data_IF_675606706321
#
_entry.id   IF_675606706321
#
_cell.length_a   1.000
_cell.length_b   1.000
_cell.length_c   1.000
_cell.angle_alpha   90.00
_cell.angle_beta   90.00
_cell.angle_gamma   90.00
#
_symmetry.space_group_name_H-M   'P 1'
#
loop_
_entity.id
_entity.type
_entity.pdbx_description
1 polymer ?
#
# COMPACT_ATOMS: atom_id res chain seq x y z
N UNK A 1 23.77 -16.73 -22.33
CA UNK A 1 22.55 -16.04 -22.17
C UNK A 1 21.68 -17.05 -21.25
N UNK A 2 20.97 -16.75 -19.61
CA UNK A 2 20.83 -17.06 -19.08
C UNK A 2 20.66 -15.69 -17.90
N UNK A 3 20.53 -14.85 -17.50
CA UNK A 3 20.27 -13.87 -16.36
C UNK A 3 19.38 -11.98 -16.14
N UNK A 4 17.74 -12.42 -16.67
CA UNK A 4 17.19 -11.68 -16.57
C UNK A 4 16.65 -12.21 -15.31
N UNK A 5 15.88 -13.30 -15.26
CA UNK A 5 15.00 -13.93 -14.30
C UNK A 5 15.33 -13.78 -13.23
N UNK A 6 16.37 -13.43 -11.86
CA UNK A 6 16.74 -12.95 -11.14
C UNK A 6 16.91 -11.87 -10.56
N UNK A 7 16.97 -10.99 -11.38
CA UNK A 7 17.01 -9.01 -11.04
C UNK A 7 15.64 -8.76 -10.48
N UNK A 8 14.39 -9.40 -11.07
CA UNK A 8 13.54 -8.33 -10.79
C UNK A 8 12.52 -9.23 -9.73
N UNK A 9 12.35 -10.65 -9.06
CA UNK A 9 12.33 -10.48 -7.47
C UNK A 9 13.23 -10.18 -6.53
N UNK A 10 14.21 -10.36 -6.89
CA UNK A 10 15.57 -9.74 -5.55
C UNK A 10 15.40 -7.92 -5.81
N UNK A 11 15.16 -7.08 -7.07
CA UNK A 11 14.75 -5.75 -6.65
C UNK A 11 13.13 -5.39 -5.76
N UNK A 12 12.48 -6.59 -6.09
CA UNK A 12 10.92 -6.55 -5.55
C UNK A 12 11.18 -7.02 -4.14
N UNK A 13 12.00 -7.40 -3.78
CA UNK A 13 12.57 -7.60 -1.96
C UNK A 13 13.66 -6.66 -1.60
N UNK A 14 14.09 -5.99 -2.40
CA UNK A 14 15.73 -5.17 -2.10
C UNK A 14 14.72 -3.61 -1.75
N UNK A 15 13.44 -3.76 -2.61
CA UNK A 15 12.75 -2.12 -3.02
C UNK A 15 11.85 -2.46 -1.14
N UNK A 16 10.96 -3.67 -1.37
CA UNK A 16 10.55 -3.93 -0.03
C UNK A 16 11.05 -3.79 1.58
N UNK A 17 12.64 -4.24 1.68
CA UNK A 17 13.03 -4.05 2.66
C UNK A 17 13.62 -2.41 2.69
N UNK A 18 13.76 -1.74 1.49
CA UNK A 18 14.01 -0.59 1.64
C UNK A 18 12.87 0.27 3.05
N UNK A 19 11.70 0.22 1.98
CA UNK A 19 10.84 0.70 2.36
C UNK A 19 10.44 0.35 3.96
N UNK A 20 10.52 -0.88 4.49
CA UNK A 20 10.68 -1.02 5.69
C UNK A 20 12.05 -0.52 6.89
N UNK A 21 12.93 -0.82 6.58
CA UNK A 21 14.01 -0.56 6.91
C UNK A 21 14.33 0.85 7.16
N UNK A 22 13.81 1.73 6.20
CA UNK A 22 14.82 2.80 5.50
C UNK A 22 13.38 4.16 5.96
N UNK A 23 12.26 4.14 4.99
CA UNK A 23 11.25 4.80 4.68
C UNK A 23 10.42 4.68 5.74
N UNK A 24 9.76 3.64 6.49
CA UNK A 24 8.51 3.43 7.57
C UNK A 24 9.70 4.09 8.45
N UNK A 25 10.85 4.18 9.48
CA UNK A 25 11.01 4.72 10.37
C UNK A 25 11.12 6.26 9.62
N UNK A 26 11.90 6.78 8.83
CA UNK A 26 11.66 7.72 8.44
C UNK A 26 10.21 8.86 8.91
N UNK A 27 9.65 8.31 7.39
CA UNK A 27 7.92 8.58 7.74
C UNK A 27 7.56 8.72 9.31
N UNK A 28 7.59 7.75 10.27
CA UNK A 28 7.17 7.51 11.04
C UNK A 28 7.80 8.53 12.55
N UNK A 29 9.40 8.99 12.00
CA UNK A 29 10.01 10.07 12.45
C UNK A 29 9.85 11.50 12.28
N UNK A 30 9.16 11.90 11.06
CA UNK A 30 8.29 12.94 10.61
C UNK A 30 6.99 13.44 11.39
N UNK A 31 6.18 12.35 11.53
CA UNK A 31 4.41 12.19 12.06
C UNK A 31 4.72 12.09 13.73
N UNK A 32 5.92 11.99 14.31
CA UNK A 32 6.08 11.96 15.42
C UNK A 32 5.05 13.12 15.92
N UNK A 33 4.24 12.57 17.16
CA UNK A 33 3.41 13.76 18.09
C UNK A 33 4.03 14.44 17.88
N UNK A 34 4.19 16.11 18.15
CA UNK A 34 4.53 17.37 18.08
C UNK A 34 5.60 17.58 18.14
N UNK A 35 6.03 17.28 17.35
CA UNK A 35 7.22 17.31 16.13
C UNK A 35 6.85 18.91 15.48
N UNK A 36 6.14 18.22 14.29
CA UNK A 36 5.46 19.30 13.44
C UNK A 36 3.96 19.64 13.77
N UNK A 37 3.43 20.58 13.16
CA UNK A 37 1.78 20.90 12.82
C UNK A 37 1.38 19.49 12.61
N UNK A 38 -0.26 19.30 12.27
CA UNK A 38 -0.18 18.17 11.70
C UNK A 38 -0.42 18.19 10.12
N UNK A 39 -1.17 19.05 9.67
CA UNK A 39 -0.86 19.33 8.03
C UNK A 39 0.70 19.36 7.64
N UNK A 40 1.45 20.13 8.38
CA UNK A 40 3.20 19.94 7.70
C UNK A 40 3.64 19.13 8.22
N UNK A 41 3.51 18.32 8.90
CA UNK A 41 3.75 16.99 9.34
C UNK A 41 3.21 15.51 7.89
N UNK A 42 1.83 15.71 7.76
CA UNK A 42 1.86 15.41 6.68
C UNK A 42 2.45 15.59 5.48
N UNK A 43 2.27 17.01 4.81
CA UNK A 43 3.02 17.16 3.94
C UNK A 43 4.41 16.57 3.69
N UNK A 44 5.21 16.67 4.37
CA UNK A 44 6.26 16.32 5.10
C UNK A 44 6.65 14.64 4.63
N UNK A 45 6.06 14.01 5.22
CA UNK A 45 5.43 12.68 5.00
C UNK A 45 5.30 12.18 3.65
N UNK A 46 4.09 12.65 2.79
CA UNK A 46 3.95 12.55 1.50
C UNK A 46 4.64 13.26 0.39
N UNK A 47 5.34 14.18 0.91
CA UNK A 47 6.96 14.72 -0.29
C UNK A 47 7.59 14.16 0.26
N UNK A 48 8.10 13.30 1.11
CA UNK A 48 9.41 12.00 1.34
C UNK A 48 8.84 11.01 0.26
N UNK A 49 8.14 10.21 0.36
CA UNK A 49 7.61 9.34 -0.29
C UNK A 49 7.41 9.41 -1.63
N UNK A 50 7.02 10.96 -2.34
CA UNK A 50 6.67 11.03 -3.41
C UNK A 50 8.16 11.28 -3.84
N UNK A 51 9.20 11.84 -3.58
CA UNK A 51 10.68 11.91 -3.64
C UNK A 51 11.31 10.49 -3.59
N UNK A 52 11.15 9.58 -3.25
CA UNK A 52 11.71 8.74 -2.89
C UNK A 52 10.74 7.72 -4.24
N UNK A 53 9.90 7.86 -4.59
CA UNK A 53 9.22 7.15 -5.24
C UNK A 53 9.40 7.37 -6.47
N UNK A 54 9.89 8.65 -6.99
CA UNK A 54 10.42 9.56 -8.37
C UNK A 54 11.48 8.89 -8.52
N UNK A 55 12.55 8.76 -7.56
CA UNK A 55 14.07 8.74 -7.57
C UNK A 55 13.81 7.08 -7.88
N UNK A 56 13.18 6.79 -7.35
CA UNK A 56 12.92 4.79 -7.48
C UNK A 56 12.67 4.82 -8.58
N UNK A 57 11.54 5.29 -9.58
CA UNK A 57 11.24 5.06 -10.78
C UNK A 57 11.73 5.59 -11.57
N UNK A 58 12.65 6.39 -11.47
CA UNK A 58 14.06 6.97 -12.58
C UNK A 58 15.11 5.88 -12.45
N UNK A 59 15.44 5.39 -11.88
CA UNK A 59 16.37 4.32 -11.45
C UNK A 59 15.82 3.14 -12.29
N UNK A 60 14.59 2.72 -12.00
CA UNK A 60 14.09 1.73 -12.74
C UNK A 60 14.14 1.80 -13.74
N UNK A 61 13.34 2.97 -14.54
CA UNK A 61 13.48 3.37 -15.57
C UNK A 61 14.55 3.37 -16.58
N UNK A 62 15.79 3.81 -16.55
CA UNK A 62 16.80 3.63 -16.27
C UNK A 62 18.02 2.63 -16.49
N UNK A 63 17.54 1.44 -15.53
CA UNK A 63 18.01 0.18 -15.89
C UNK A 63 17.29 -0.91 -17.15
N UNK A 64 16.22 -0.67 -17.09
CA UNK A 64 15.20 -1.13 -18.52
C UNK A 64 15.96 -1.11 -19.44
N UNK A 65 16.10 -0.04 -19.19
CA UNK A 65 16.95 0.47 -21.01
C UNK A 65 15.63 1.35 -22.01
N UNK A 66 15.73 1.35 -23.24
CA UNK A 66 15.08 1.99 -24.14
C UNK A 66 14.30 0.99 -24.76
N UNK A 67 12.75 0.51 -24.49
CA UNK A 67 11.72 0.45 -25.53
C UNK A 67 11.52 0.55 -27.10
N UNK A 68 10.70 -0.54 -27.69
CA UNK A 68 11.13 -0.19 -28.96
C UNK A 68 10.67 1.48 -29.48
N UNK A 69 9.70 1.78 -28.87
CA UNK A 69 8.88 2.97 -29.49
C UNK A 69 9.73 4.15 -29.29
N UNK A 70 10.78 4.19 -27.80
CA UNK A 70 12.40 4.83 -27.63
C UNK A 70 13.23 4.91 -28.93
N UNK A 71 13.40 3.87 -28.84
CA UNK A 71 14.45 3.16 -29.99
C UNK A 71 14.04 3.82 -31.49
N UNK A 72 12.87 4.03 -32.04
CA UNK A 72 12.67 4.21 -33.27
C UNK A 72 12.40 5.76 -33.05
N UNK A 73 12.15 6.02 -31.76
CA UNK A 73 12.01 7.48 -31.83
C UNK A 73 10.39 8.09 -32.35
N UNK A 74 9.27 7.22 -32.05
CA UNK A 74 7.76 6.92 -32.35
C UNK A 74 7.05 7.25 -31.43
N UNK A 75 5.61 7.40 -31.35
CA UNK A 75 4.92 7.22 -30.37
C UNK A 75 4.39 5.97 -30.77
N UNK A 76 3.12 5.38 -29.18
CA UNK A 76 2.42 4.23 -29.65
C UNK A 76 1.69 3.79 -30.39
N UNK A 77 1.11 5.45 -31.41
CA UNK A 77 0.02 6.00 -31.76
C UNK A 77 0.25 6.32 -33.58
N UNK A 78 1.90 6.02 -33.50
CA UNK A 78 2.20 5.99 -35.14
C UNK A 78 1.43 5.33 -35.72
N UNK A 79 1.72 5.62 -36.91
CA UNK A 79 1.18 4.75 -38.35
C UNK A 79 2.28 4.37 -38.40
N UNK A 80 2.06 3.25 -39.42
CA UNK A 80 2.94 2.45 -40.15
C UNK A 80 4.06 2.45 -40.87
N UNK A 81 3.41 3.86 -41.59
CA UNK A 81 4.45 4.85 -42.67
C UNK A 81 5.32 5.86 -41.97
N UNK A 82 5.37 6.52 -40.83
CA UNK A 82 5.80 7.13 -39.32
C UNK A 82 6.90 6.05 -39.43
N UNK A 83 6.23 5.05 -38.58
CA UNK A 83 7.40 3.85 -38.46
C UNK A 83 8.47 3.79 -39.42
N UNK A 84 8.05 3.30 -40.32
CA UNK A 84 8.94 2.80 -41.58
C UNK A 84 10.12 3.93 -41.61
N UNK A 85 9.51 5.52 -42.13
CA UNK A 85 10.06 6.49 -41.92
C UNK A 85 11.53 6.85 -40.45
N UNK A 86 11.08 6.46 -39.76
CA UNK A 86 11.62 6.63 -38.77
C UNK A 86 12.55 5.76 -38.57
N UNK A 87 12.32 4.37 -38.83
CA UNK A 87 13.12 3.30 -39.15
C UNK A 87 14.30 3.93 -40.17
N UNK A 88 13.96 4.22 -40.96
CA UNK A 88 14.98 3.98 -42.48
C UNK A 88 15.73 5.77 -41.88
N UNK A 89 15.39 6.12 -41.32
CA UNK A 89 16.17 7.68 -40.32
C UNK A 89 17.26 7.03 -39.30
N UNK A 90 16.48 6.31 -38.59
CA UNK A 90 17.67 6.03 -37.17
C UNK A 90 18.27 5.18 -38.30
N UNK A 91 18.22 3.74 -38.70
CA UNK A 91 19.18 3.02 -39.53
C UNK A 91 20.42 3.44 -39.96
N UNK A 92 19.92 5.29 -40.89
CA UNK A 92 21.10 5.80 -41.09
C UNK A 92 22.22 6.31 -40.57
N UNK A 93 21.83 6.79 -39.28
CA UNK A 93 23.04 6.97 -38.00
C UNK A 93 23.48 6.12 -37.16
N UNK A 94 22.83 4.90 -36.85
CA UNK A 94 23.17 3.40 -36.59
C UNK A 94 23.86 2.43 -37.28
N UNK A 95 24.22 2.85 -38.80
CA UNK A 95 24.71 2.11 -39.69
C UNK A 95 26.22 1.61 -39.10
N UNK A 96 26.77 0.49 -38.70
CA UNK A 96 27.88 0.15 -38.97
C UNK A 96 28.82 0.52 -39.51
N UNK A 97 28.86 0.54 -40.33
CA UNK A 97 30.05 1.34 -41.23
C UNK A 97 30.29 3.29 -41.05
N UNK A 98 29.01 3.43 -40.62
CA UNK A 98 29.50 5.10 -39.91
C UNK A 98 29.80 5.53 -38.67
N UNK A 99 29.01 4.44 -38.15
CA UNK A 99 29.47 4.49 -36.57
C UNK A 99 30.58 3.54 -36.14
N UNK A 100 32.00 4.05 -35.85
CA UNK A 100 32.95 2.84 -35.59
C UNK A 100 32.79 2.66 -34.12
N UNK A 101 31.91 2.72 -33.19
CA UNK A 101 31.55 1.88 -31.80
C UNK A 101 31.50 0.33 -31.87
N UNK A 102 32.26 0.14 -30.82
CA UNK A 102 31.83 -1.65 -30.95
C UNK A 102 30.22 -1.98 -30.60
N UNK A 103 29.60 -0.83 -30.15
CA UNK A 103 28.36 -0.95 -29.68
C UNK A 103 27.27 -0.98 -31.39
N UNK A 104 28.15 -0.56 -32.44
CA UNK A 104 26.85 -0.29 -33.72
C UNK A 104 26.26 -1.44 -34.18
N UNK A 105 26.91 -2.64 -34.26
CA UNK A 105 26.23 -3.71 -34.51
C UNK A 105 25.07 -4.31 -33.83
N UNK A 106 25.00 -4.31 -32.06
CA UNK A 106 23.79 -4.80 -31.13
C UNK A 106 22.97 -3.95 -31.56
N UNK A 107 23.36 -2.07 -31.56
CA UNK A 107 22.03 -1.00 -31.26
C UNK A 107 21.32 -1.22 -32.68
N UNK A 108 22.00 -1.31 -34.29
CA UNK A 108 21.57 -1.53 -35.25
C UNK A 108 20.64 -2.92 -35.59
N UNK A 109 21.02 -4.27 -34.81
CA UNK A 109 20.35 -5.51 -34.65
C UNK A 109 19.17 -5.30 -33.30
N UNK A 110 19.41 -4.21 -32.38
CA UNK A 110 18.05 -4.03 -31.73
C UNK A 110 16.99 -3.21 -32.62
N UNK A 111 17.41 -2.31 -33.09
CA UNK A 111 16.34 -1.37 -34.12
C UNK A 111 15.81 -2.06 -35.15
N UNK A 112 16.32 -3.17 -35.52
CA UNK A 112 15.74 -3.85 -36.63
C UNK A 112 14.83 -4.58 -35.91
N UNK A 113 15.04 -5.24 -35.01
CA UNK A 113 14.29 -5.82 -33.94
C UNK A 113 13.01 -5.07 -33.80
N UNK A 114 13.01 -4.16 -32.99
CA UNK A 114 12.22 -3.03 -32.90
C UNK A 114 11.23 -2.62 -33.94
N UNK A 115 11.75 -2.51 -35.48
CA UNK A 115 11.12 -2.16 -36.72
C UNK A 115 9.94 -3.39 -36.92
N UNK A 116 10.63 -4.68 -36.90
CA UNK A 116 10.19 -5.77 -36.96
C UNK A 116 9.14 -6.43 -36.30
N UNK A 117 8.88 -5.90 -34.86
CA UNK A 117 7.91 -6.19 -34.08
C UNK A 117 6.76 -5.28 -34.01
N UNK A 118 7.04 -3.77 -34.39
CA UNK A 118 6.20 -2.97 -34.72
C UNK A 118 5.31 -2.92 -35.59
N UNK A 119 6.36 -3.31 -36.78
CA UNK A 119 5.34 -3.48 -37.87
C UNK A 119 4.41 -4.45 -38.12
N UNK A 120 4.26 -5.66 -37.26
CA UNK A 120 3.72 -6.77 -37.39
C UNK A 120 2.13 -6.40 -36.50
N UNK A 121 1.16 -6.46 -37.11
CA UNK A 121 0.13 -6.36 -35.56
C UNK A 121 0.01 -7.17 -34.43
N UNK A 122 0.29 -8.65 -35.00
CA UNK A 122 0.09 -9.53 -34.13
C UNK A 122 1.69 -8.78 -32.96
N UNK A 123 2.66 -9.16 -33.28
CA UNK A 123 3.66 -8.96 -32.54
C UNK A 123 3.81 -7.61 -31.95
N UNK A 124 3.09 -6.78 -32.44
CA UNK A 124 3.48 -5.04 -31.49
C UNK A 124 1.98 -5.65 -30.71
N UNK A 125 0.78 -6.60 -30.80
CA UNK A 125 -0.31 -6.28 -29.76
C UNK A 125 0.62 -7.16 -28.28
N UNK A 126 1.45 -8.61 -28.99
CA UNK A 126 1.82 -9.01 -27.66
C UNK A 126 3.00 -7.97 -27.21
N UNK A 127 4.13 -7.30 -27.58
CA UNK A 127 5.02 -6.37 -27.03
C UNK A 127 3.96 -5.18 -26.24
N UNK A 128 3.07 -4.47 -26.78
CA UNK A 128 2.43 -3.61 -25.89
C UNK A 128 1.59 -4.19 -24.66
N UNK A 129 1.30 -5.83 -24.33
CA UNK A 129 1.18 -6.09 -23.54
C UNK A 129 1.81 -6.90 -22.53
N UNK A 130 2.82 -7.08 -22.85
CA UNK A 130 4.14 -7.94 -22.14
C UNK A 130 5.53 -7.80 -22.37
N UNK A 131 6.01 -6.67 -23.04
CA UNK A 131 7.02 -6.16 -23.73
C UNK A 131 7.87 -7.14 -24.43
N UNK A 132 9.43 -7.32 -24.45
CA UNK A 132 9.96 -7.51 -25.15
C UNK A 132 10.40 -9.43 -24.87
N UNK A 133 10.20 -9.77 -23.55
CA UNK A 133 9.82 -11.18 -23.37
C UNK A 133 8.68 -11.91 -23.76
N UNK A 134 7.05 -11.35 -23.95
CA UNK A 134 6.42 -11.75 -24.72
C UNK A 134 6.09 -11.96 -26.02
N UNK A 135 7.05 -11.51 -26.39
CA UNK A 135 7.33 -11.73 -28.20
C UNK A 135 8.52 -12.74 -28.18
N UNK A 136 9.75 -12.85 -26.91
CA UNK A 136 10.30 -13.71 -27.18
C UNK A 136 10.22 -15.34 -26.84
N UNK A 137 8.85 -15.09 -26.62
CA UNK A 137 8.28 -16.33 -25.83
C UNK A 137 7.35 -16.87 -26.71
N UNK A 138 6.74 -18.36 -26.79
CA UNK A 138 5.89 -19.12 -27.83
C UNK A 138 4.86 -18.97 -26.88
N UNK A 139 3.85 -17.99 -27.99
CA UNK A 139 2.62 -17.68 -28.07
C UNK A 139 1.52 -18.76 -26.81
N UNK A 140 1.65 -20.16 -26.64
CA UNK A 140 0.70 -20.83 -25.83
C UNK A 140 1.09 -20.81 -24.59
N UNK A 141 1.96 -20.95 -24.19
CA UNK A 141 2.27 -21.22 -22.58
C UNK A 141 2.53 -20.14 -21.48
N UNK A 142 2.38 -18.69 -22.31
CA UNK A 142 2.35 -17.50 -21.68
C UNK A 142 1.12 -17.35 -21.12
N UNK A 143 -0.38 -17.53 -21.79
CA UNK A 143 -1.63 -16.18 -21.10
C UNK A 143 -1.06 -17.33 -19.42
N UNK A 144 -1.13 -18.37 -19.33
CA UNK A 144 -1.23 -18.95 -17.76
C UNK A 144 0.21 -18.32 -17.26
N UNK A 145 1.40 -17.96 -17.63
CA UNK A 145 2.39 -17.97 -17.05
C UNK A 145 2.16 -16.60 -16.51
N UNK A 146 1.71 -15.85 -17.60
CA UNK A 146 1.39 -14.40 -17.11
C UNK A 146 0.26 -13.89 -16.11
N UNK A 147 -0.95 -14.39 -16.34
CA UNK A 147 -1.98 -14.86 -15.20
C UNK A 147 -1.46 -15.43 -14.00
N UNK A 148 -0.59 -15.70 -13.86
CA UNK A 148 0.03 -16.65 -12.70
C UNK A 148 1.08 -15.44 -11.65
N UNK A 149 1.48 -14.78 -12.72
CA UNK A 149 2.83 -13.80 -12.31
C UNK A 149 2.00 -12.38 -12.03
N UNK A 150 0.71 -12.41 -12.08
CA UNK A 150 -0.57 -11.00 -11.88
C UNK A 150 -1.02 -11.90 -10.51
N UNK A 151 -1.55 -13.41 -10.03
CA UNK A 151 -1.76 -13.95 -9.44
C UNK A 151 -1.07 -13.74 -8.07
N UNK A 152 0.13 -14.14 -8.52
CA UNK A 152 1.19 -14.58 -7.66
C UNK A 152 1.87 -12.67 -6.58
N UNK A 153 1.56 -11.87 -7.56
CA UNK A 153 1.92 -10.41 -7.05
C UNK A 153 0.70 -10.40 -6.28
N UNK A 154 -0.70 -10.32 -6.61
CA UNK A 154 -1.58 -9.50 -5.91
C UNK A 154 -1.72 -10.64 -4.62
N UNK A 155 -1.18 -11.74 -4.67
CA UNK A 155 -1.69 -12.53 -3.14
C UNK A 155 -0.57 -12.51 -2.46
N UNK A 156 0.76 -12.31 -2.74
CA UNK A 156 1.76 -12.19 -2.01
C UNK A 156 1.71 -10.56 -1.39
N UNK A 157 1.82 -9.73 -1.67
CA UNK A 157 1.06 -8.18 -1.55
C UNK A 157 -0.26 -8.39 -0.55
N UNK A 158 -1.06 -9.17 -1.29
CA UNK A 158 -2.27 -8.93 -0.36
C UNK A 158 -1.85 -9.16 0.98
N UNK A 159 -1.66 -10.75 1.41
CA UNK A 159 -0.46 -11.38 2.46
C UNK A 159 0.39 -10.17 3.50
N UNK A 160 0.75 -9.80 2.66
CA UNK A 160 1.75 -8.90 2.76
C UNK A 160 1.28 -7.62 3.57
N UNK A 161 0.58 -6.63 2.61
CA UNK A 161 -0.45 -5.62 3.43
C UNK A 161 -1.41 -6.14 4.69
N UNK A 162 -2.24 -7.30 4.21
CA UNK A 162 -2.65 -8.00 5.29
C UNK A 162 -1.63 -8.00 6.71
N UNK A 163 -0.72 -8.57 6.69
CA UNK A 163 0.65 -8.73 7.69
C UNK A 163 0.22 -7.76 8.24
N UNK A 164 0.84 -6.53 7.53
CA UNK A 164 1.32 -5.00 7.70
C UNK A 164 0.15 -4.65 9.14
N UNK A 165 -0.85 -4.99 8.41
CA UNK A 165 -2.11 -4.35 8.87
C UNK A 165 -2.66 -4.46 10.06
N UNK A 166 -2.02 -5.30 10.34
CA UNK A 166 -2.63 -6.09 11.81
C UNK A 166 -2.66 -5.32 12.61
N UNK A 167 -3.73 -5.74 13.42
CA UNK A 167 -4.17 -4.33 14.51
C UNK A 167 -5.42 -3.85 14.28
N UNK A 168 -6.44 -3.24 15.34
CA UNK A 168 -7.53 -2.10 14.75
C UNK A 168 -6.78 -0.65 14.87
N UNK A 169 -5.67 -0.37 15.09
CA UNK A 169 -5.70 0.96 15.10
C UNK A 169 -4.69 1.08 13.80
N UNK A 170 -4.76 0.19 12.97
CA UNK A 170 -4.87 0.19 11.38
C UNK A 170 -6.02 -0.18 10.35
N UNK A 171 -6.93 -0.58 11.31
CA UNK A 171 -8.02 -0.97 9.85
C UNK A 171 -8.87 0.00 9.04
N UNK A 172 -8.18 1.24 9.15
CA UNK A 172 -8.36 2.42 7.44
C UNK A 172 -7.89 1.94 6.71
N UNK A 173 -6.51 2.18 7.40
CA UNK A 173 -5.41 2.23 6.77
C UNK A 173 -5.47 0.47 5.77
N UNK A 174 -5.75 -0.72 6.26
CA UNK A 174 -5.83 -1.81 5.88
C UNK A 174 -6.95 -1.63 4.81
N UNK A 175 -8.54 -0.48 5.00
CA UNK A 175 -9.34 -0.42 4.03
C UNK A 175 -8.61 0.17 2.83
N UNK A 176 -7.96 1.13 2.63
CA UNK A 176 -7.21 1.88 1.87
C UNK A 176 -6.47 0.88 0.71
N UNK A 177 -5.56 -0.07 1.70
CA UNK A 177 -4.69 -0.54 0.58
C UNK A 177 -5.32 -1.31 -0.36
N UNK A 178 -6.81 -1.75 0.39
CA UNK A 178 -6.67 -3.11 -0.16
C UNK A 178 -7.70 -2.89 -1.35
N UNK A 179 -8.64 -1.47 -1.34
CA UNK A 179 -8.79 -1.00 -2.24
C UNK A 179 -8.47 -0.49 -3.25
N UNK A 180 -7.02 0.12 -2.57
CA UNK A 180 -6.39 0.29 -4.14
C UNK A 180 -5.52 -0.62 -4.47
N UNK A 181 -6.10 -1.62 -3.78
CA UNK A 181 -4.96 -3.19 -4.61
C UNK A 181 -6.08 -3.43 -6.02
N UNK A 182 -7.55 -3.47 -5.27
CA UNK A 182 -8.20 -3.62 -6.44
C UNK A 182 -8.95 -2.71 -6.99
N UNK A 183 -8.68 -2.09 -7.48
CA UNK A 183 -8.62 -0.68 -8.50
C UNK A 183 -7.43 -1.03 -9.48
N UNK A 184 -6.13 -1.45 -8.62
CA UNK A 184 -5.15 -1.62 -9.28
C UNK A 184 -4.86 -2.82 -10.40
N UNK A 185 -5.43 -3.67 -9.69
CA UNK A 185 -5.93 -5.03 -10.48
C UNK A 185 -6.57 -4.92 -11.91
N UNK A 186 -8.20 -4.05 -11.29
CA UNK A 186 -8.94 -3.97 -12.78
C UNK A 186 -8.16 -2.87 -13.28
N UNK A 187 -7.52 -1.90 -13.54
CA UNK A 187 -6.73 -1.41 -14.36
C UNK A 187 -5.50 -2.31 -15.03
N UNK A 188 -4.63 -3.07 -14.33
CA UNK A 188 -4.03 -3.78 -15.07
C UNK A 188 -4.53 -5.30 -15.70
N UNK A 189 -5.72 -5.36 -15.54
CA UNK A 189 -6.61 -6.52 -16.37
C UNK A 189 -7.40 -5.86 -17.46
N UNK A 190 -7.68 -4.26 -17.62
CA UNK A 190 -8.69 -3.92 -18.52
C UNK A 190 -6.86 -3.21 -19.52
N UNK A 191 -5.77 -3.05 -19.12
CA UNK A 191 -4.50 -2.69 -19.60
C UNK A 191 -4.67 -4.62 -20.89
N UNK A 192 -4.58 -5.50 -19.72
CA UNK A 192 -3.89 -6.55 -20.47
C UNK A 192 -5.31 -6.99 -21.62
N UNK A 193 -6.50 -6.67 -21.28
CA UNK A 193 -7.90 -6.85 -22.23
C UNK A 193 -7.64 -5.90 -23.18
N UNK A 194 -6.89 -5.03 -23.38
CA UNK A 194 -7.32 -3.14 -23.80
C UNK A 194 -8.41 -2.87 -24.46
N UNK A 195 -9.48 -2.85 -22.98
CA UNK A 195 -10.68 -2.42 -22.88
C UNK A 195 -10.18 -0.90 -22.87
N UNK A 196 -9.18 -0.69 -22.19
CA UNK A 196 -8.52 0.62 -22.08
C UNK A 196 -7.58 1.42 -22.61
N UNK A 197 -8.03 2.16 -24.21
CA UNK A 197 -7.08 2.81 -25.04
C UNK A 197 -6.62 4.06 -24.22
N UNK A 198 -5.39 4.01 -24.13
CA UNK A 198 -4.78 4.88 -23.41
C UNK A 198 -4.39 6.49 -24.55
N UNK A 199 -5.00 7.71 -24.08
CA UNK A 199 -4.58 8.73 -24.21
C UNK A 199 -3.06 9.07 -25.25
N UNK A 200 -3.40 9.30 -26.16
CA UNK A 200 -2.03 9.44 -27.35
C UNK A 200 -1.01 10.86 -26.29
N UNK A 201 -1.35 11.91 -25.48
CA UNK A 201 -1.04 12.63 -24.90
C UNK A 201 -0.20 12.13 -23.46
N UNK A 202 -1.09 10.99 -23.22
CA UNK A 202 -0.21 10.04 -21.61
C UNK A 202 0.76 9.25 -22.30
N UNK A 203 2.03 9.55 -21.94
CA UNK A 203 3.32 8.87 -22.01
C UNK A 203 3.07 8.07 -23.21
N UNK A 204 3.56 8.99 -24.42
CA UNK A 204 2.88 8.69 -25.79
C UNK A 204 3.88 7.08 -26.04
N UNK A 205 5.27 7.27 -25.69
CA UNK A 205 6.07 5.99 -26.20
C UNK A 205 6.53 4.49 -24.96
N UNK A 206 5.43 4.86 -23.81
CA UNK A 206 5.23 3.93 -23.01
C UNK A 206 4.46 3.19 -23.26
N UNK A 207 4.61 1.22 -22.77
CA UNK A 207 3.88 0.84 -23.25
C UNK A 207 2.80 0.47 -21.97
N UNK A 208 1.83 -0.78 -22.51
CA UNK A 208 0.50 -0.69 -21.43
C UNK A 208 1.16 -1.66 -20.15
N UNK A 209 2.14 -3.07 -20.67
CA UNK A 209 3.21 -3.58 -19.75
C UNK A 209 4.42 -2.67 -19.34
N UNK A 210 4.77 -1.70 -19.44
CA UNK A 210 5.44 -0.76 -18.88
C UNK A 210 4.91 0.10 -17.37
N UNK A 211 3.59 0.52 -17.95
CA UNK A 211 2.82 1.42 -17.11
C UNK A 211 2.32 0.49 -15.96
N UNK A 212 1.71 -1.31 -16.03
CA UNK A 212 1.44 -2.28 -15.21
C UNK A 212 2.85 -2.28 -14.47
N UNK A 213 4.28 -2.27 -15.24
CA UNK A 213 5.19 -2.08 -14.24
C UNK A 213 5.50 -1.05 -13.20
N UNK A 214 5.34 0.28 -14.18
CA UNK A 214 5.43 1.41 -13.07
C UNK A 214 3.87 1.29 -11.91
N UNK A 215 2.98 1.01 -11.86
CA UNK A 215 2.26 0.62 -11.06
C UNK A 215 2.68 -0.64 -10.21
N UNK A 216 3.15 -1.84 -10.31
CA UNK A 216 3.54 -2.51 -9.01
C UNK A 216 4.80 -1.58 -8.47
N UNK A 217 5.87 -1.35 -9.38
CA UNK A 217 6.81 -0.41 -8.62
C UNK A 217 6.35 0.55 -7.55
N UNK A 218 5.08 1.81 -7.70
CA UNK A 218 4.40 2.42 -7.11
C UNK A 218 3.51 1.99 -5.74
N UNK A 219 3.37 0.77 -6.09
CA UNK A 219 2.57 0.01 -5.09
C UNK A 219 3.59 -0.32 -3.51
N UNK A 220 4.45 -0.65 -3.19
CA UNK A 220 5.11 -0.32 -2.02
C UNK A 220 4.94 0.73 -1.57
N UNK A 221 5.40 2.53 -2.08
CA UNK A 221 5.33 3.29 -1.67
C UNK A 221 3.64 3.52 -1.15
N UNK A 222 2.74 3.56 -2.28
CA UNK A 222 1.33 3.48 -1.96
C UNK A 222 0.79 3.00 -0.42
N UNK A 223 1.48 1.62 -0.16
CA UNK A 223 1.23 0.67 0.78
C UNK A 223 1.58 1.35 1.98
N UNK A 224 3.23 2.09 2.58
CA UNK A 224 3.67 2.60 3.19
C UNK A 224 2.76 4.21 3.32
N UNK A 225 2.38 4.84 2.42
CA UNK A 225 1.54 5.79 2.73
C UNK A 225 0.54 5.56 3.62
N UNK A 226 -0.71 4.91 2.71
CA UNK A 226 -1.32 4.38 3.86
C UNK A 226 -1.48 3.92 5.05
N UNK A 227 -0.39 3.32 5.61
CA UNK A 227 0.14 2.92 6.54
C UNK A 227 0.09 4.28 7.60
N UNK A 228 0.90 5.32 7.11
CA UNK A 228 1.50 6.22 7.96
C UNK A 228 -0.12 6.66 7.90
N UNK A 229 -0.67 7.20 6.92
CA UNK A 229 -1.90 8.12 7.24
C UNK A 229 -2.40 7.70 8.13
N UNK A 230 -3.15 6.12 8.04
CA UNK A 230 -3.96 5.42 8.60
C UNK A 230 -3.55 5.10 10.37
N UNK A 231 -2.31 5.33 10.77
CA UNK A 231 -1.91 5.61 11.59
C UNK A 231 -1.62 6.79 12.54
N UNK A 232 -1.76 7.55 11.71
CA UNK A 232 -1.45 9.23 11.85
C UNK A 232 -3.08 9.61 11.93
N UNK A 233 -3.89 9.30 11.06
CA UNK A 233 -5.16 10.12 11.44
C UNK A 233 -6.34 9.19 12.15
N UNK A 234 -5.55 7.53 12.51
CA UNK A 234 -6.43 6.69 14.02
C UNK A 234 -6.36 7.48 15.55
N UNK A 235 -7.53 7.94 15.49
CA UNK A 235 -8.57 8.76 16.72
C UNK A 235 -9.14 7.16 17.03
N UNK A 236 -9.24 6.74 17.98
CA UNK A 236 -10.05 5.81 18.79
C UNK A 236 -11.19 6.26 19.02
N UNK A 237 -12.28 6.21 18.37
CA UNK A 237 -13.71 6.96 18.54
C UNK A 237 -14.05 6.00 19.52
N UNK A 238 -13.93 4.50 19.56
CA UNK A 238 -14.58 3.57 20.73
C UNK A 238 -14.24 3.83 22.28
N UNK A 239 -13.06 4.18 22.38
CA UNK A 239 -12.41 4.05 23.24
C UNK A 239 -12.22 5.72 23.96
N UNK A 240 -12.41 6.72 22.99
CA UNK A 240 -13.18 8.49 23.58
C UNK A 240 -14.82 7.88 23.49
N UNK A 241 -15.41 7.08 23.06
CA UNK A 241 -17.06 7.23 23.37
C UNK A 241 -17.28 6.79 24.51
N UNK A 242 -16.03 5.77 24.74
CA UNK A 242 -16.18 4.77 26.17
C UNK A 242 -15.82 5.70 27.58
N UNK A 243 -14.94 6.42 27.31
CA UNK A 243 -14.58 7.22 28.36
C UNK A 243 -15.47 8.96 28.51
N UNK A 244 -16.29 9.05 27.70
CA UNK A 244 -17.11 9.84 27.43
C UNK A 244 -18.47 9.37 28.15
N UNK A 245 -18.63 8.30 27.77
CA UNK A 245 -20.28 7.48 28.03
C UNK A 245 -19.91 7.34 30.08
N UNK A 246 -18.78 6.91 30.49
CA UNK A 246 -18.10 6.42 31.88
C UNK A 246 -17.81 8.21 32.79
N UNK A 247 -17.11 8.89 31.84
CA UNK A 247 -17.56 10.80 32.37
C UNK A 247 -18.94 10.51 32.85
N UNK A 248 -19.89 10.72 31.73
CA UNK A 248 -21.10 10.88 32.00
C UNK A 248 -22.11 10.29 33.18
N UNK A 249 -21.40 8.91 32.97
CA UNK A 249 -22.48 7.74 33.91
C UNK A 249 -21.13 8.31 35.63
N UNK A 250 -20.44 9.01 35.53
CA UNK A 250 -19.97 9.19 36.55
C UNK A 250 -20.81 10.88 37.41
N UNK A 251 -20.97 11.44 36.32
CA UNK A 251 -21.62 13.01 36.62
C UNK A 251 -23.19 12.29 36.96
N UNK A 252 -23.69 11.47 36.18
CA UNK A 252 -25.25 11.21 36.20
C UNK A 252 -24.90 10.27 38.47
N UNK A 253 -23.83 10.16 38.58
CA UNK A 253 -23.69 9.35 39.60
C UNK A 253 -24.04 10.04 41.19
N UNK A 254 -23.27 11.62 40.74
CA UNK A 254 -22.85 12.76 41.79
C UNK A 254 -24.10 13.38 41.64
N UNK A 255 -25.04 13.66 40.73
CA UNK A 255 -26.57 14.14 41.08
C UNK A 255 -27.41 13.32 41.80
N UNK A 256 -27.11 11.93 41.03
CA UNK A 256 -27.96 11.11 42.20
C UNK A 256 -28.14 11.79 43.80
N UNK A 257 -26.37 11.35 44.30
CA UNK A 257 -26.63 11.60 45.87
C UNK A 257 -26.15 12.66 46.01
N UNK A 258 -26.28 13.83 45.64
CA UNK A 258 -26.71 15.34 45.66
C UNK A 258 -28.41 15.54 45.95
N UNK A 259 -28.98 14.54 45.01
CA UNK A 259 -30.46 14.47 44.74
C UNK A 259 -31.06 14.27 46.10
N UNK A 260 -30.36 12.61 46.90
CA UNK A 260 -30.44 11.86 47.87
C UNK A 260 -30.64 13.00 48.98
N UNK A 261 -29.23 13.71 49.56
CA UNK A 261 -29.03 14.04 50.19
C UNK A 261 -29.85 15.72 50.23
N UNK A 262 -30.31 16.27 49.36
CA UNK A 262 -31.23 17.43 49.45
C UNK A 262 -32.96 16.70 49.56
N UNK A 263 -33.02 15.42 49.29
CA UNK A 263 -34.03 14.86 50.12
C UNK A 263 -33.97 14.29 51.58
N UNK A 264 -32.48 13.88 51.67
CA UNK A 264 -32.34 13.83 53.52
C UNK A 264 -32.79 15.62 54.14
N UNK A 265 -32.75 16.19 53.37
CA UNK A 265 -32.10 17.22 54.47
C UNK A 265 -33.59 18.21 54.41
N UNK A 266 -34.26 17.39 53.40
CA UNK A 266 -35.55 18.52 52.84
C UNK A 266 -36.96 17.22 53.72
N UNK A 267 -36.49 15.76 54.55
CA UNK A 267 -37.17 15.18 54.72
C UNK A 267 -37.15 15.23 56.08
N UNK A 268 -36.28 15.72 56.74
CA UNK A 268 -35.89 16.15 58.04
C UNK A 268 -36.26 17.60 58.55
N UNK A 269 -37.04 18.21 57.66
CA UNK A 269 -37.67 19.63 58.13
C UNK A 269 -38.73 19.74 58.28
N UNK A 270 -38.77 20.28 59.53
CA UNK A 270 -39.94 19.89 60.56
C UNK A 270 -41.49 20.85 60.33
N UNK A 271 -40.93 21.18 58.83
CA UNK A 271 -42.48 21.71 57.92
C UNK A 271 -43.40 20.85 57.22
N UNK A 272 -42.99 19.93 57.48
CA UNK A 272 -43.24 19.47 55.86
C UNK A 272 -44.46 17.40 56.12
N UNK A 273 -45.52 17.59 55.30
CA UNK A 273 -46.27 16.50 55.38
C UNK A 273 -45.59 15.32 55.08
N UNK A 274 -46.58 13.75 55.14
CA UNK A 274 -45.30 12.54 55.04
C UNK A 274 -45.75 12.32 53.47
N UNK A 275 -44.50 11.76 53.31
CA UNK A 275 -43.99 11.49 52.16
C UNK A 275 -44.89 10.51 51.05
N UNK A 276 -45.04 10.54 49.72
CA UNK A 276 -45.83 9.77 49.10
C UNK A 276 -44.81 8.59 48.34
N UNK A 277 -45.68 7.34 47.94
CA UNK A 277 -45.37 6.63 48.19
C UNK A 277 -44.32 5.78 47.34
N UNK A 278 -43.55 6.41 46.47
CA UNK A 278 -42.70 6.03 45.84
C UNK A 278 -41.23 7.21 45.56
N UNK A 279 -40.74 6.88 46.67
CA UNK A 279 -39.18 8.02 46.94
C UNK A 279 -38.17 7.51 46.08
N UNK A 280 -37.85 8.45 44.97
CA UNK A 280 -36.56 8.25 43.92
C UNK A 280 -35.36 7.61 45.16
N UNK A 281 -35.36 7.55 45.90
CA UNK A 281 -34.30 6.79 46.67
C UNK A 281 -34.49 5.24 46.54
N UNK A 282 -36.04 4.66 46.39
CA UNK A 282 -35.99 3.43 45.77
C UNK A 282 -36.16 3.28 44.68
N UNK A 283 -36.26 3.88 43.30
CA UNK A 283 -35.66 3.53 42.18
C UNK A 283 -33.91 3.80 42.19
N UNK A 284 -33.48 4.52 42.87
CA UNK A 284 -31.97 4.50 42.81
C UNK A 284 -31.56 2.94 43.64
N UNK A 285 -32.12 2.38 44.51
CA UNK A 285 -31.67 1.21 44.97
C UNK A 285 -32.04 -0.23 43.76
N UNK A 286 -32.88 0.22 43.51
CA UNK A 286 -33.31 -0.51 41.76
C UNK A 286 -32.65 -0.44 41.21
N UNK A 287 -31.74 0.49 40.44
CA UNK A 287 -30.91 1.19 39.84
C UNK A 287 -29.54 0.49 39.89
N UNK A 288 -29.09 0.35 40.84
CA UNK A 288 -27.73 0.04 42.07
C UNK A 288 -27.60 -1.53 42.00
N UNK A 289 -28.92 -2.25 42.33
CA UNK A 289 -29.22 -3.61 42.40
C UNK A 289 -29.13 -4.04 41.27
N UNK A 290 -29.37 -3.77 40.12
CA UNK A 290 -29.46 -4.24 38.68
C UNK A 290 -27.89 -3.96 37.98
N UNK A 291 -27.54 -2.81 38.49
CA UNK A 291 -26.16 -2.52 38.11
C UNK A 291 -25.04 -3.12 38.79
N UNK A 292 -25.24 -4.17 39.99
CA UNK A 292 -24.75 -4.50 40.99
C UNK A 292 -24.48 -6.30 40.59
N UNK A 293 -25.62 -6.56 39.88
CA UNK A 293 -26.25 -8.12 39.02
C UNK A 293 -25.40 -8.11 37.89
N UNK A 294 -25.01 -6.96 36.82
CA UNK A 294 -24.09 -7.15 35.76
C UNK A 294 -23.29 -6.50 35.95
N UNK A 295 -21.88 -7.23 36.10
CA UNK A 295 -20.52 -6.71 36.34
C UNK A 295 -20.17 -5.98 35.21
N UNK A 296 -19.37 -4.54 35.38
CA UNK A 296 -18.85 -4.16 34.58
C UNK A 296 -16.97 -3.53 35.13
N UNK A 297 -15.57 -4.07 34.37
CA UNK A 297 -14.83 -3.81 35.52
C UNK A 297 -14.15 -2.50 35.83
N UNK A 298 -12.99 -2.59 36.39
CA UNK A 298 -12.34 -1.22 37.38
C UNK A 298 -11.68 -0.52 36.16
N UNK A 299 -11.53 0.86 36.67
CA UNK A 299 -11.03 1.83 36.10
C UNK A 299 -9.60 1.88 36.04
N UNK A 300 -8.71 1.74 34.74
CA UNK A 300 -7.20 2.49 34.61
C UNK A 300 -6.98 3.72 34.09
N UNK A 301 -6.69 4.62 35.15
CA UNK A 301 -6.64 6.25 34.86
C UNK A 301 -5.74 6.51 33.57
N UNK A 302 -6.12 7.51 32.52
CA UNK A 302 -5.93 7.89 31.62
C UNK A 302 -4.95 8.21 31.11
N UNK A 303 -3.97 8.75 32.16
CA UNK A 303 -2.41 8.89 32.07
C UNK A 303 -1.84 7.25 31.79
N UNK A 304 -2.17 5.83 32.15
CA UNK A 304 -2.06 5.06 31.99
C UNK A 304 -1.97 4.73 30.70
N UNK A 305 -3.50 4.43 30.16
CA UNK A 305 -3.86 4.31 28.99
C UNK A 305 -2.71 4.92 27.26
N UNK A 306 -2.84 6.50 27.65
CA UNK A 306 -2.06 7.16 26.83
C UNK A 306 -0.25 6.26 26.97
N UNK A 307 0.35 6.18 28.02
CA UNK A 307 1.40 5.11 28.19
C UNK A 307 0.90 4.07 27.50
N UNK A 308 0.02 3.28 27.81
CA UNK A 308 0.27 1.74 27.14
C UNK A 308 -0.40 2.00 25.83
N UNK A 309 -1.07 2.59 25.45
CA UNK A 309 -1.21 3.03 23.71
C UNK A 309 -0.03 3.14 23.13
N UNK A 310 1.08 3.94 23.44
CA UNK A 310 1.98 4.44 22.81
C UNK A 310 3.15 3.11 22.53
N UNK A 311 3.18 2.46 23.82
CA UNK A 311 3.77 0.89 24.36
C UNK A 311 3.07 0.16 23.53
N UNK A 312 2.17 -0.14 23.14
CA UNK A 312 0.71 -0.84 22.17
C UNK A 312 1.43 -0.71 20.58
N UNK A 313 1.31 0.79 20.22
CA UNK A 313 1.69 1.57 19.14
C UNK A 313 3.69 0.44 18.29
N UNK A 314 4.26 1.13 19.69
CA UNK A 314 5.84 0.04 19.48
C UNK A 314 5.78 -1.38 19.18
N UNK A 315 5.21 -1.76 20.16
CA UNK A 315 5.32 -3.42 20.20
C UNK A 315 4.60 -4.03 19.19
N UNK A 316 3.45 -3.56 18.57
CA UNK A 316 2.95 -4.16 17.45
C UNK A 316 3.59 -3.87 16.08
N UNK A 317 4.47 -2.75 16.25
CA UNK A 317 5.24 -2.50 15.08
C UNK A 317 6.90 -3.31 15.00
N UNK A 318 7.04 -3.88 16.18
CA UNK A 318 8.38 -4.48 15.91
C UNK A 318 8.46 -5.64 16.17
N UNK A 319 6.88 -6.52 16.56
CA UNK A 319 6.61 -7.95 16.48
C UNK A 319 5.98 -8.28 15.23
N UNK A 320 5.54 -7.34 14.21
CA UNK A 320 5.20 -8.07 13.09
C UNK A 320 6.35 -7.97 12.20
N UNK A 321 7.42 -7.21 12.40
CA UNK A 321 8.71 -7.10 11.61
C UNK A 321 9.24 -8.60 11.88
N UNK A 322 9.48 -8.88 12.63
CA UNK A 322 10.32 -10.10 13.31
C UNK A 322 9.67 -11.84 12.36
N UNK A 323 8.25 -10.89 12.77
CA UNK A 323 7.81 -12.75 12.07
C UNK A 323 7.62 -12.52 10.79
N UNK A 324 7.42 -11.37 10.02
CA UNK A 324 7.91 -11.61 8.75
C UNK A 324 8.82 -11.67 8.50
N UNK A 325 10.00 -11.13 9.22
CA UNK A 325 11.59 -11.78 8.50
C UNK A 325 11.55 -13.47 8.91
N UNK A 326 11.16 -13.65 10.08
CA UNK A 326 11.17 -15.34 10.09
C UNK A 326 10.11 -15.52 9.11
N UNK A 327 9.25 -15.25 8.95
CA UNK A 327 8.31 -16.40 7.87
C UNK A 327 8.53 -16.02 6.52
N UNK A 328 9.47 -14.97 5.86
CA UNK A 328 10.34 -14.85 5.01
C UNK A 328 11.34 -15.61 4.60
N UNK A 329 12.53 -16.01 6.00
CA UNK A 329 13.52 -16.96 5.39
C UNK A 329 12.82 -18.50 5.52
N UNK A 330 12.04 -18.33 6.28
CA UNK A 330 11.35 -20.05 5.89
C UNK A 330 11.07 -20.10 4.49
N UNK A 331 10.19 -19.21 4.01
CA UNK A 331 9.97 -19.56 2.49
C UNK A 331 10.87 -19.50 1.03
N UNK A 332 11.74 -18.73 1.81
CA UNK A 332 13.18 -18.42 0.61
C UNK A 332 13.93 -19.74 0.86
N UNK A 333 14.03 -20.31 2.16
CA UNK A 333 14.85 -21.74 2.19
C UNK A 333 13.76 -22.93 2.08
N UNK A 334 12.31 -22.51 1.82
CA UNK A 334 11.10 -23.91 0.99
C UNK A 334 11.04 -23.80 -0.43
N UNK A 335 11.51 -22.56 -0.91
CA UNK A 335 11.77 -22.38 -2.09
C UNK A 335 12.84 -22.54 -2.87
N UNK A 336 13.82 -21.94 -2.20
CA UNK A 336 15.32 -21.92 -2.77
C UNK A 336 15.82 -23.41 -2.72
N UNK A 337 15.25 -24.36 -2.09
CA UNK A 337 15.91 -25.79 -1.57
C UNK A 337 15.55 -26.59 -3.03
N UNK A 338 14.50 -26.42 -3.66
CA UNK A 338 14.71 -27.79 -4.86
C UNK A 338 15.55 -27.71 -5.88
N UNK A 339 17.16 -26.74 -5.94
CA UNK A 339 18.14 -26.91 -7.05
C UNK A 339 19.17 -27.76 -6.80
N UNK A 340 19.21 -28.45 -5.33
CA UNK A 340 20.63 -29.74 -5.55
C UNK A 340 19.96 -30.72 -4.83
N UNK A 341 19.55 -31.52 -5.74
CA UNK A 341 19.90 -33.20 -5.74
C UNK A 341 18.95 -33.92 -6.34
N UNK A 342 20.51 -33.86 -7.78
CA UNK A 342 20.13 -35.36 -8.75
C UNK A 342 21.31 -35.43 -9.82
N UNK A 343 22.11 -35.96 -9.57
CA UNK A 343 23.06 -36.28 -10.53
C UNK A 343 23.35 -35.55 -11.71
#
# INVERSE_FOLDING_TARGET
MASSNSGDDASSLFSFFFYVLFVYPATNWILKPGRFSQSKGLTYAIGLLLAIAAVKTGFEIKERGPNYYQMLDVSRGSSPLDIKRAYKRMSLAVHPDKNPSASAVDEFAKLKDAYDVLMDLELKDVYNRFGEEGVKANKRVDEYRMLLEIAVFYVAWGIMAFMLTLGKASSSARQWVFTGMIVMLVVEVMLMLQELALPDWFLPQTTEHEIVLLLHSLFPAYLNGCRCIGGYLYLDLDEQTRQLLLAVQEQNKHILVALADIQGKLANDPRRPPPAASTPMQKLKEVESTLRAGGLPTVHPANTLLKQQEAAKSSNSSMGLYIMIAGYIALYYCFSGTGTSSS
#
